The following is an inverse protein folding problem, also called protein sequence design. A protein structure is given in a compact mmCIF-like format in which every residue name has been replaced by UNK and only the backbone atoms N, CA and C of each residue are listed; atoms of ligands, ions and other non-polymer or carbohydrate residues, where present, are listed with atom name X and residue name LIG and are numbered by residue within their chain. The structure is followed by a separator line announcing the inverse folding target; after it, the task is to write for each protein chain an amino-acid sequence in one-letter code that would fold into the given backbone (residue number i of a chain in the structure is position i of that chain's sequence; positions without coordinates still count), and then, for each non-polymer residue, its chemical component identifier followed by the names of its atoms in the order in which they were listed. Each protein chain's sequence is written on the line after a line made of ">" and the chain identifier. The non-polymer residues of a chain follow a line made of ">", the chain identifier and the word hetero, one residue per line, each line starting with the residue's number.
data_IF_849513500662
#
_entry.id   IF_849513500662
#
_cell.length_a   1.000
_cell.length_b   1.000
_cell.length_c   1.000
_cell.angle_alpha   90.00
_cell.angle_beta   90.00
_cell.angle_gamma   90.00
#
_symmetry.space_group_name_H-M   'P 1'
#
loop_
_entity.id
_entity.type
_entity.pdbx_description
1 polymer ?
#
# COMPACT_ATOMS: atom_id res chain seq x y z
N UNK A 1 -11.77 11.36 29.45
CA UNK A 1 -12.01 10.48 29.73
C UNK A 1 -11.70 9.03 28.45
N UNK A 2 -10.18 8.54 29.10
CA UNK A 2 -9.63 7.57 28.22
C UNK A 2 -10.31 5.86 27.89
N UNK A 3 -11.27 6.05 26.91
CA UNK A 3 -12.33 4.91 26.38
C UNK A 3 -11.32 3.86 26.66
N UNK A 4 -11.24 2.60 27.25
CA UNK A 4 -10.62 1.48 26.81
C UNK A 4 -11.04 1.01 25.02
N UNK A 5 -10.51 1.15 24.50
CA UNK A 5 -10.39 0.64 23.23
C UNK A 5 -11.04 -1.10 22.71
N UNK A 6 -11.76 -1.97 22.53
CA UNK A 6 -11.75 -3.20 22.20
C UNK A 6 -10.40 -3.79 21.78
N UNK A 7 -10.07 -4.84 21.88
CA UNK A 7 -8.58 -5.42 21.28
C UNK A 7 -9.65 -5.54 19.74
N UNK A 8 -8.47 -5.73 18.80
CA UNK A 8 -8.79 -5.73 16.95
C UNK A 8 -9.88 -7.48 17.17
N UNK A 9 -11.06 -7.27 16.27
CA UNK A 9 -11.20 -8.79 16.07
C UNK A 9 -10.57 -10.32 16.43
N UNK A 10 -10.73 -10.81 17.16
CA UNK A 10 -10.00 -11.74 17.74
C UNK A 10 -10.31 -13.01 16.13
N UNK A 11 -9.43 -14.05 16.17
CA UNK A 11 -9.44 -14.90 15.60
C UNK A 11 -10.91 -15.90 16.18
N UNK A 12 -12.06 -16.03 16.05
CA UNK A 12 -13.08 -16.62 16.08
C UNK A 12 -14.40 -15.72 16.63
N UNK A 13 -14.52 -14.54 15.97
CA UNK A 13 -16.06 -13.67 16.33
C UNK A 13 -16.50 -14.35 15.25
N UNK A 14 -17.41 -14.74 16.01
CA UNK A 14 -18.90 -15.56 15.10
C UNK A 14 -19.53 -14.12 14.28
N UNK A 15 -19.41 -14.59 13.34
CA UNK A 15 -20.17 -13.92 12.13
C UNK A 15 -21.62 -14.50 11.58
N UNK A 16 -21.94 -15.17 12.01
CA UNK A 16 -23.31 -16.19 11.71
C UNK A 16 -24.41 -15.30 12.24
N UNK A 17 -24.75 -14.32 13.39
CA UNK A 17 -25.68 -14.20 14.13
C UNK A 17 -26.40 -12.65 13.35
N UNK A 18 -24.98 -11.77 13.48
CA UNK A 18 -25.40 -10.96 12.74
C UNK A 18 -25.74 -10.82 11.30
N UNK A 19 -25.13 -11.97 10.53
CA UNK A 19 -25.24 -12.43 9.23
C UNK A 19 -26.82 -12.70 8.65
N UNK A 20 -27.21 -13.28 9.92
CA UNK A 20 -28.45 -14.00 10.14
C UNK A 20 -29.99 -13.05 9.91
N UNK A 21 -29.58 -12.05 10.54
CA UNK A 21 -30.50 -10.42 10.09
C UNK A 21 -30.41 -9.80 8.75
N UNK A 22 -29.08 -9.99 8.10
CA UNK A 22 -29.24 -9.45 6.62
C UNK A 22 -30.25 -10.08 5.59
N UNK A 23 -30.47 -8.52 4.39
CA UNK A 23 -30.67 -9.72 3.45
C UNK A 23 -30.57 -10.72 2.98
N UNK A 24 -31.10 -11.58 2.16
CA UNK A 24 -30.48 -13.13 1.44
C UNK A 24 -30.06 -12.20 -0.48
N UNK A 25 -30.33 -11.28 -0.68
CA UNK A 25 -30.46 -10.58 -1.68
C UNK A 25 -28.93 -10.10 -1.95
N UNK A 26 -28.12 -9.81 -2.92
CA UNK A 26 -27.01 -9.00 -3.63
C UNK A 26 -27.09 -7.67 -3.23
N UNK A 27 -27.80 -7.39 -4.26
CA UNK A 27 -28.10 -5.49 -4.48
C UNK A 27 -28.46 -4.88 -3.60
N UNK A 28 -29.71 -5.58 -2.62
CA UNK A 28 -30.10 -5.03 -1.05
C UNK A 28 -28.58 -5.23 -0.26
N UNK A 29 -27.68 -6.02 -0.05
CA UNK A 29 -26.41 -5.74 0.88
C UNK A 29 -25.71 -5.15 0.38
N UNK A 30 -25.55 -5.04 -0.91
CA UNK A 30 -24.12 -3.67 -1.43
C UNK A 30 -24.81 -2.58 -1.40
N UNK A 31 -26.44 -1.87 -1.51
CA UNK A 31 -27.20 -1.04 -1.22
C UNK A 31 -26.43 -0.97 0.62
N UNK A 32 -26.59 -1.70 1.57
CA UNK A 32 -26.73 -1.61 3.05
C UNK A 32 -25.34 -1.37 3.46
N UNK A 33 -24.01 -1.53 2.47
CA UNK A 33 -22.68 -1.56 3.04
C UNK A 33 -22.15 -0.06 3.55
N UNK A 34 -22.32 0.95 3.36
CA UNK A 34 -21.54 1.70 3.40
C UNK A 34 -21.99 3.48 3.60
N UNK A 35 -23.26 3.63 4.33
CA UNK A 35 -23.81 4.97 4.72
C UNK A 35 -24.33 5.04 5.93
N UNK A 36 -23.90 3.62 6.98
CA UNK A 36 -24.28 4.08 8.35
C UNK A 36 -23.33 4.06 9.30
N UNK A 37 -21.72 4.09 8.68
CA UNK A 37 -20.39 4.25 8.99
C UNK A 37 -20.02 5.39 9.30
N UNK A 38 -20.01 5.78 8.01
CA UNK A 38 -19.96 7.67 8.07
C UNK A 38 -20.99 8.29 8.65
N UNK A 39 -22.45 8.15 8.46
CA UNK A 39 -23.22 8.76 9.08
C UNK A 39 -22.58 8.45 11.09
N UNK A 40 -22.65 7.66 11.55
CA UNK A 40 -21.99 7.19 12.71
C UNK A 40 -20.33 8.10 13.29
N UNK A 41 -19.52 8.67 12.45
CA UNK A 41 -18.26 8.85 12.54
C UNK A 41 -18.87 10.59 12.65
N UNK A 42 -19.77 11.14 11.40
CA UNK A 42 -20.23 12.46 11.46
C UNK A 42 -20.66 12.88 12.69
N UNK A 43 -21.82 11.69 13.62
CA UNK A 43 -22.21 11.99 14.91
C UNK A 43 -21.71 12.14 16.25
N UNK A 44 -20.22 11.74 15.60
CA UNK A 44 -19.17 11.27 17.04
C UNK A 44 -19.30 10.28 17.64
N UNK A 45 -20.41 9.32 16.82
CA UNK A 45 -20.70 8.14 17.81
C UNK A 45 -19.94 6.57 17.46
N UNK A 46 -18.95 6.47 18.28
CA UNK A 46 -17.91 5.45 18.05
C UNK A 46 -18.67 4.14 18.43
N UNK A 47 -19.87 4.30 19.07
CA UNK A 47 -20.38 2.43 19.48
C UNK A 47 -21.29 2.52 18.10
N UNK A 48 -21.63 3.17 17.62
CA UNK A 48 -22.14 3.08 16.53
C UNK A 48 -21.49 3.05 15.00
N UNK A 49 -20.63 3.86 14.77
CA UNK A 49 -19.33 3.45 13.85
C UNK A 49 -19.14 1.78 14.25
N UNK A 50 -18.59 1.10 15.11
CA UNK A 50 -18.04 0.01 15.79
C UNK A 50 -19.34 -1.28 15.13
N UNK A 51 -20.69 -0.63 15.29
CA UNK A 51 -21.72 -1.53 15.14
C UNK A 51 -21.67 -1.65 13.54
N UNK A 52 -21.93 -0.32 13.34
CA UNK A 52 -21.93 -0.04 11.68
C UNK A 52 -20.06 -1.32 10.72
N UNK A 53 -19.39 -0.80 11.61
CA UNK A 53 -18.16 -1.59 10.72
C UNK A 53 -18.65 -2.84 11.20
N UNK A 54 -19.07 -3.52 12.09
CA UNK A 54 -19.06 -4.99 12.57
C UNK A 54 -20.52 -5.88 11.72
N UNK A 55 -21.30 -4.93 10.85
CA UNK A 55 -22.45 -5.13 10.03
C UNK A 55 -21.69 -5.07 8.87
N UNK A 56 -20.90 -4.19 8.01
CA UNK A 56 -20.03 -4.05 6.89
C UNK A 56 -19.03 -5.82 6.67
N UNK A 57 -18.42 -5.81 8.10
CA UNK A 57 -17.98 -6.92 8.00
C UNK A 57 -18.77 -8.48 7.71
N UNK A 58 -20.18 -8.34 8.39
CA UNK A 58 -20.84 -9.56 7.96
C UNK A 58 -21.56 -9.68 7.21
N UNK A 59 -21.74 -8.59 5.97
CA UNK A 59 -21.97 -8.54 4.86
C UNK A 59 -21.01 -9.25 3.77
N UNK A 60 -19.70 -8.92 3.64
CA UNK A 60 -18.79 -9.91 3.27
C UNK A 60 -18.45 -10.93 3.37
N UNK A 61 -18.29 -11.54 4.96
CA UNK A 61 -18.85 -12.98 5.07
C UNK A 61 -19.74 -13.39 4.64
N UNK A 62 -21.05 -13.16 4.52
CA UNK A 62 -22.50 -13.77 3.96
C UNK A 62 -22.46 -13.72 3.03
N UNK A 63 -22.05 -12.90 2.01
CA UNK A 63 -21.42 -12.63 0.59
C UNK A 63 -20.10 -13.63 -0.05
N UNK A 64 -18.88 -13.96 0.99
CA UNK A 64 -18.69 -14.70 0.31
C UNK A 64 -18.28 -16.00 1.18
N UNK A 65 -19.64 -16.80 1.32
CA UNK A 65 -20.52 -18.24 1.76
C UNK A 65 -20.15 -18.58 3.03
N UNK A 66 -19.88 -17.72 4.01
CA UNK A 66 -19.86 -17.80 5.56
C UNK A 66 -17.95 -17.99 6.18
N UNK A 67 -17.32 -17.03 5.47
CA UNK A 67 -15.76 -17.01 5.79
C UNK A 67 -15.44 -15.97 5.30
N UNK A 68 -14.42 -15.29 5.37
CA UNK A 68 -13.79 -14.03 5.36
C UNK A 68 -12.51 -14.46 4.62
N UNK A 69 -11.77 -15.75 4.49
CA UNK A 69 -10.95 -16.21 3.56
C UNK A 69 -11.38 -16.43 2.71
N UNK A 70 -10.42 -15.30 1.77
CA UNK A 70 -10.13 -15.17 -0.05
C UNK A 70 -11.17 -13.76 -0.36
N UNK A 71 -11.80 -13.19 0.80
CA UNK A 71 -13.05 -12.40 0.78
C UNK A 71 -12.36 -10.85 -0.25
N UNK A 72 -10.89 -11.00 -0.28
CA UNK A 72 -10.17 -9.89 -0.94
C UNK A 72 -9.09 -10.26 -1.84
N UNK A 73 -9.39 -11.61 -2.46
CA UNK A 73 -7.96 -12.25 -3.56
C UNK A 73 -8.34 -12.12 -4.82
N UNK A 74 -9.34 -11.34 -5.23
CA UNK A 74 -8.94 -11.29 -6.67
C UNK A 74 -10.64 -10.26 -6.86
N UNK A 75 -10.77 -9.72 -8.60
CA UNK A 75 -11.70 -8.95 -8.78
C UNK A 75 -13.05 -9.11 -8.25
N UNK A 76 -13.25 -10.51 -8.01
CA UNK A 76 -15.06 -10.86 -8.18
C UNK A 76 -14.78 -11.39 -6.76
N UNK A 77 -13.96 -11.32 -5.96
CA UNK A 77 -14.06 -11.57 -4.34
C UNK A 77 -15.51 -10.55 -3.43
N UNK A 78 -16.09 -10.78 -2.88
CA UNK A 78 -17.18 -9.94 -2.03
C UNK A 78 -16.91 -8.99 -1.97
N UNK A 79 -15.59 -8.73 -1.17
CA UNK A 79 -14.70 -7.34 -0.60
C UNK A 79 -14.62 -6.28 -1.68
N UNK A 80 -13.86 -6.59 -2.94
CA UNK A 80 -13.76 -6.25 -4.03
C UNK A 80 -14.38 -5.74 -4.53
N UNK A 81 -16.00 -6.32 -4.95
CA UNK A 81 -17.09 -5.79 -5.26
C UNK A 81 -17.72 -4.86 -4.54
N UNK A 82 -17.87 -5.27 -3.41
CA UNK A 82 -18.52 -3.69 -1.82
C UNK A 82 -17.52 -3.05 -2.67
N UNK A 83 -16.09 -2.92 -2.22
CA UNK A 83 -15.42 -1.41 -2.37
C UNK A 83 -15.67 -1.14 -3.44
N UNK A 84 -15.93 -1.68 -5.44
CA UNK A 84 -15.90 -0.94 -6.01
C UNK A 84 -17.55 -0.37 -6.48
N UNK A 85 -18.23 -1.75 -5.95
CA UNK A 85 -19.96 -0.99 -6.10
C UNK A 85 -19.95 0.67 -5.24
N UNK A 86 -19.15 0.05 -3.86
CA UNK A 86 -19.04 1.32 -3.25
C UNK A 86 -18.50 2.32 -3.04
N UNK A 87 -17.65 2.81 -3.84
CA UNK A 87 -16.38 3.85 -4.51
C UNK A 87 -17.18 5.04 -4.58
N UNK A 88 -16.66 6.04 -4.10
CA UNK A 88 -16.43 7.59 -4.57
C UNK A 88 -16.35 7.39 -6.03
N UNK A 89 -17.35 8.43 -6.21
CA UNK A 89 -17.10 9.33 -7.56
C UNK A 89 -16.11 9.98 -7.81
N UNK A 90 -14.58 9.43 -8.91
CA UNK A 90 -13.55 10.31 -9.01
C UNK A 90 -13.53 11.94 -8.46
N UNK A 91 -13.01 12.64 -7.82
CA UNK A 91 -12.88 13.95 -7.84
C UNK A 91 -14.20 14.72 -6.54
N UNK A 92 -14.72 13.55 -6.16
CA UNK A 92 -15.37 13.93 -4.89
C UNK A 92 -14.87 13.03 -3.98
N UNK A 93 -15.14 13.90 -2.95
CA UNK A 93 -14.53 13.53 -1.31
C UNK A 93 -15.43 12.18 -0.97
N UNK A 94 -14.82 10.71 -0.50
CA UNK A 94 -15.56 9.71 -0.03
C UNK A 94 -15.69 10.07 1.33
N UNK A 95 -16.71 9.18 1.21
CA UNK A 95 -17.59 9.17 2.84
C UNK A 95 -16.51 8.36 3.43
N UNK A 96 -16.29 8.02 4.68
CA UNK A 96 -15.71 6.88 5.43
C UNK A 96 -16.57 5.87 5.04
N UNK A 97 -15.71 4.57 5.19
CA UNK A 97 -15.61 3.56 4.90
C UNK A 97 -15.84 3.53 3.08
N UNK A 98 -15.38 4.48 2.29
CA UNK A 98 -15.53 4.33 0.63
C UNK A 98 -14.12 4.52 0.15
N UNK A 99 -13.72 3.29 -0.72
CA UNK A 99 -12.76 4.15 -1.47
C UNK A 99 -12.99 5.59 -2.23
N UNK A 100 -11.75 5.91 -2.68
CA UNK A 100 -11.91 7.34 -3.29
C UNK A 100 -11.05 7.86 -3.85
N UNK A 101 -10.73 8.99 -5.15
CA UNK A 101 -9.90 9.69 -5.33
C UNK A 101 -9.92 11.06 -4.97
N UNK A 102 -9.45 12.30 -4.64
CA UNK A 102 -9.68 13.15 -4.20
C UNK A 102 -8.58 14.55 -4.07
N UNK A 103 -8.85 15.94 -4.52
CA UNK A 103 -7.68 16.51 -4.37
C UNK A 103 -8.12 17.16 -3.37
N UNK A 104 -6.96 16.86 -2.50
CA UNK A 104 -6.57 18.61 -1.16
C UNK A 104 -5.19 19.52 -1.79
N UNK A 105 -5.84 20.37 -1.00
CA UNK A 105 -5.21 21.60 -0.93
C UNK A 105 -4.54 22.10 0.03
N UNK A 106 -3.64 22.58 0.30
CA UNK A 106 -2.83 22.99 1.70
C UNK A 106 -2.14 24.37 1.54
N UNK A 107 -2.54 25.16 1.85
CA UNK A 107 -1.70 26.67 1.58
C UNK A 107 -1.37 26.87 -0.11
N UNK A 108 -0.47 26.40 -0.63
CA UNK A 108 0.52 26.12 -2.20
C UNK A 108 0.97 24.92 -2.75
N UNK A 109 0.32 24.20 -1.87
CA UNK A 109 0.47 22.47 -1.82
C UNK A 109 -0.86 21.94 -2.63
N UNK A 110 -1.07 21.03 -3.41
CA UNK A 110 -1.78 20.48 -4.46
C UNK A 110 -1.62 19.05 -4.15
N UNK A 111 -2.09 18.04 -3.83
CA UNK A 111 -1.89 16.27 -3.56
C UNK A 111 -3.19 15.88 -4.17
N UNK A 112 -3.03 14.99 -4.95
CA UNK A 112 -3.83 14.14 -5.31
C UNK A 112 -4.49 13.05 -4.03
N UNK A 113 -5.12 12.60 -3.61
CA UNK A 113 -5.00 11.45 -2.19
C UNK A 113 -5.93 10.40 -3.12
N UNK A 114 -5.50 9.46 -2.51
CA UNK A 114 -5.94 8.11 -2.88
C UNK A 114 -6.22 7.23 -1.60
N UNK A 115 -7.69 7.46 -1.16
CA UNK A 115 -8.38 7.00 -0.02
C UNK A 115 -9.14 5.23 0.27
N UNK A 116 -8.53 4.75 0.58
CA UNK A 116 -9.43 3.25 1.31
C UNK A 116 -9.59 2.96 2.59
N UNK A 117 -9.88 1.94 2.75
CA UNK A 117 -10.19 1.31 3.91
C UNK A 117 -8.55 0.51 4.40
N UNK A 118 -7.85 1.22 5.46
CA UNK A 118 -6.87 0.88 6.60
C UNK A 118 -6.65 -0.78 6.48
N UNK A 119 -5.99 -1.28 7.39
CA UNK A 119 -5.59 -1.96 8.12
C UNK A 119 -6.50 -2.10 9.19
N UNK A 120 -7.47 -3.42 9.47
CA UNK A 120 -8.04 -3.80 10.53
C UNK A 120 -9.66 -3.50 10.22
N UNK A 121 -10.01 -3.24 9.10
CA UNK A 121 -11.43 -3.08 8.65
C UNK A 121 -11.97 -1.83 8.25
N UNK A 122 -12.92 -1.21 8.17
CA UNK A 122 -13.90 -0.23 7.72
C UNK A 122 -13.33 1.04 8.28
N UNK A 123 -13.42 1.33 9.90
CA UNK A 123 -13.01 2.09 10.72
C UNK A 123 -10.97 2.44 10.38
N UNK A 124 -10.26 1.48 9.71
CA UNK A 124 -9.19 2.09 9.06
C UNK A 124 -8.58 2.82 7.92
N UNK A 125 -8.17 3.84 8.04
CA UNK A 125 -7.83 4.97 6.78
C UNK A 125 -6.59 4.58 6.44
N UNK A 126 -6.69 4.72 5.37
CA UNK A 126 -5.10 4.51 4.04
C UNK A 126 -5.14 5.84 3.09
N UNK A 127 -4.43 7.05 3.72
CA UNK A 127 -4.17 8.09 2.95
C UNK A 127 -2.88 7.87 1.90
N UNK A 128 -2.71 7.84 0.54
CA UNK A 128 -1.63 7.74 0.03
C UNK A 128 -1.82 9.26 -1.12
N UNK A 129 -0.98 10.07 -0.86
CA UNK A 129 -0.53 11.39 -1.79
C UNK A 129 0.42 11.12 -2.16
N UNK A 130 -0.13 11.73 -3.53
CA UNK A 130 0.55 11.74 -4.42
C UNK A 130 0.78 13.20 -5.43
N UNK A 131 1.51 13.79 -5.25
CA UNK A 131 2.24 15.06 -6.06
C UNK A 131 1.60 15.58 -7.71
N UNK A 132 0.88 16.68 -7.70
CA UNK A 132 0.23 17.45 -8.37
C UNK A 132 1.67 18.21 -9.52
N UNK A 133 1.43 19.02 -8.77
CA UNK A 133 3.05 19.89 -9.26
C UNK A 133 4.23 19.83 -8.84
N UNK A 134 5.18 19.34 -9.59
CA UNK A 134 6.05 18.56 -9.40
C UNK A 134 7.25 19.61 -9.58
N UNK A 135 6.95 20.92 -9.81
CA UNK A 135 7.81 22.12 -10.08
C UNK A 135 8.24 23.02 -8.28
N UNK A 136 7.00 22.11 -7.75
CA UNK A 136 6.73 22.69 -6.24
C UNK A 136 7.47 21.69 -4.96
N UNK A 137 7.70 22.57 -3.97
CA UNK A 137 7.67 21.59 -2.61
C UNK A 137 6.82 20.79 -2.56
N UNK A 138 6.98 19.39 -1.89
CA UNK A 138 6.02 18.74 -1.71
C UNK A 138 6.28 17.64 0.15
N UNK A 139 5.82 17.15 0.07
CA UNK A 139 6.13 15.97 1.71
C UNK A 139 6.69 15.19 1.31
N UNK A 140 7.30 14.78 0.40
CA UNK A 140 8.08 13.32 0.08
C UNK A 140 9.18 14.10 -1.62
N UNK A 141 10.47 13.17 -1.18
CA UNK A 141 11.24 13.01 -2.62
C UNK A 141 10.83 12.76 -3.83
N UNK A 142 10.00 11.83 -3.09
CA UNK A 142 9.23 10.76 -4.51
C UNK A 142 8.18 10.96 -5.06
N UNK A 143 7.63 12.24 -4.47
CA UNK A 143 6.55 12.65 -5.37
C UNK A 143 5.16 11.75 -4.54
N UNK A 144 5.43 10.50 -3.41
CA UNK A 144 4.22 9.94 -3.20
C UNK A 144 4.86 9.93 -1.56
N UNK A 145 3.74 9.83 -0.74
CA UNK A 145 3.76 9.98 0.67
C UNK A 145 2.14 8.66 1.44
N UNK A 146 2.22 7.62 1.75
CA UNK A 146 1.79 6.64 2.71
C UNK A 146 1.46 7.54 4.45
N UNK A 147 0.30 7.17 4.34
CA UNK A 147 -0.15 7.46 5.80
C UNK A 147 -1.11 6.46 6.67
N UNK A 148 -1.13 5.56 7.30
CA UNK A 148 -2.36 4.97 8.17
C UNK A 148 -2.77 6.29 9.45
N UNK A 149 -4.24 5.81 9.22
CA UNK A 149 -4.95 6.78 10.92
C UNK A 149 -6.04 5.72 10.79
N UNK A 150 -6.80 5.99 11.71
CA UNK A 150 -8.44 5.40 11.86
C UNK A 150 -9.22 6.82 11.67
N UNK A 151 -10.59 6.09 11.27
CA UNK A 151 -11.64 7.41 11.08
C UNK A 151 -12.15 8.35 12.47
N UNK A 152 -11.51 9.55 12.31
CA UNK A 152 -11.73 10.40 13.60
C UNK A 152 -13.33 11.04 13.60
N UNK A 153 -14.14 10.70 14.44
CA UNK A 153 -15.51 11.14 14.77
C UNK A 153 -15.82 12.81 14.67
N UNK A 154 -16.72 13.60 13.89
CA UNK A 154 -16.98 14.50 13.56
C UNK A 154 -15.75 15.30 12.62
N UNK A 155 -14.83 14.02 11.95
CA UNK A 155 -14.44 14.91 10.97
C UNK A 155 -15.02 14.54 9.81
N UNK A 156 -14.96 15.19 8.44
CA UNK A 156 -14.78 14.36 7.12
C UNK A 156 -13.43 13.95 6.54
N UNK A 157 -13.55 13.18 4.97
CA UNK A 157 -12.19 12.67 4.76
C UNK A 157 -10.95 13.66 5.02
N UNK A 158 -11.92 14.26 3.81
CA UNK A 158 -11.48 15.89 3.58
C UNK A 158 -10.45 16.78 4.82
N UNK A 159 -11.15 16.67 5.58
CA UNK A 159 -10.64 17.64 6.44
C UNK A 159 -9.44 16.85 7.44
N UNK A 160 -9.30 15.54 7.62
CA UNK A 160 -8.36 14.48 7.90
C UNK A 160 -6.98 14.54 7.23
N UNK A 161 -8.07 14.08 6.01
CA UNK A 161 -6.45 14.81 4.85
C UNK A 161 -6.04 15.77 4.51
N UNK A 162 -6.32 17.05 4.95
CA UNK A 162 -5.95 18.04 5.49
C UNK A 162 -5.40 18.35 6.22
N UNK A 163 -5.49 17.87 7.47
CA UNK A 163 -4.65 17.71 8.89
C UNK A 163 -3.65 17.23 8.78
N UNK A 164 -3.77 16.03 8.11
CA UNK A 164 -2.12 15.06 7.92
C UNK A 164 -1.54 15.51 7.17
N UNK A 165 -2.05 16.09 5.71
CA UNK A 165 -1.11 16.69 4.93
C UNK A 165 -0.82 18.03 5.19
N UNK A 166 -0.78 19.36 6.47
CA UNK A 166 -0.07 20.39 6.94
C UNK A 166 0.53 19.26 7.99
N UNK A 167 0.39 18.66 8.91
CA UNK A 167 0.99 17.99 8.98
C UNK A 167 2.14 17.69 9.12
N UNK A 168 2.44 16.89 8.06
CA UNK A 168 3.62 16.32 7.29
C UNK A 168 4.50 17.25 7.42
N UNK A 169 3.48 18.11 6.23
CA UNK A 169 4.34 19.41 5.53
C UNK A 169 5.22 20.03 6.71
N UNK A 170 4.36 20.44 7.92
CA UNK A 170 5.39 21.18 9.41
C UNK A 170 6.36 20.42 9.95
N UNK A 171 6.32 19.34 9.66
CA UNK A 171 7.48 18.26 10.11
C UNK A 171 9.12 18.60 9.40
N UNK A 172 9.04 18.91 8.40
CA UNK A 172 9.47 19.50 6.95
C UNK A 172 10.39 20.78 7.38
N UNK A 173 11.86 20.49 8.08
CA UNK A 173 12.56 21.85 8.27
C UNK A 173 12.68 22.71 7.30
N UNK A 174 13.25 22.20 6.22
CA UNK A 174 13.11 22.38 4.46
C UNK A 174 12.27 22.26 3.24
N UNK A 175 12.01 23.16 2.48
CA UNK A 175 11.43 22.60 1.45
C UNK A 175 11.51 21.08 0.64
N UNK A 176 10.90 20.40 0.53
CA UNK A 176 11.09 19.34 0.16
C UNK A 176 11.14 19.17 -1.60
N UNK A 177 11.73 18.68 -2.33
CA UNK A 177 11.32 18.99 -3.69
C UNK A 177 11.15 17.37 -4.30
N UNK A 178 10.54 17.30 -5.37
CA UNK A 178 10.37 15.85 -5.78
C UNK A 178 12.02 15.86 -6.63
N UNK A 179 12.50 14.70 -6.63
CA UNK A 179 14.24 14.24 -7.23
C UNK A 179 13.75 14.25 -8.53
N UNK A 180 15.00 14.81 -9.30
CA UNK A 180 14.46 14.41 -10.92
C UNK A 180 14.49 12.95 -11.85
N UNK A 181 14.86 12.35 -11.00
CA UNK A 181 14.99 10.40 -11.35
C UNK A 181 12.91 10.81 -11.45
N UNK A 182 12.33 11.03 -10.17
CA UNK A 182 10.74 10.71 -10.38
C UNK A 182 10.25 12.17 -10.67
N UNK A 183 10.55 12.94 -10.77
CA UNK A 183 9.83 14.12 -11.69
C UNK A 183 10.23 13.36 -13.28
N UNK A 184 10.94 13.19 -13.89
CA UNK A 184 10.71 12.70 -15.37
C UNK A 184 9.93 11.67 -15.06
N UNK A 185 10.12 10.79 -14.29
CA UNK A 185 9.09 9.31 -14.14
C UNK A 185 7.68 10.21 -14.69
N UNK A 186 7.30 10.69 -13.40
CA UNK A 186 6.04 11.30 -13.06
C UNK A 186 5.25 12.35 -13.88
N UNK A 187 6.59 12.94 -14.71
CA UNK A 187 6.05 14.10 -16.11
C UNK A 187 5.35 13.27 -17.31
N UNK A 188 5.77 12.16 -17.65
CA UNK A 188 5.07 10.84 -18.51
C UNK A 188 3.66 9.90 -17.87
N UNK A 189 4.11 9.83 -16.79
CA UNK A 189 2.68 9.61 -15.82
C UNK A 189 1.44 10.49 -15.83
N UNK A 190 0.30 10.00 -17.04
CA UNK A 190 -0.76 11.00 -16.81
C UNK A 190 -1.81 10.90 -15.36
N UNK A 191 -2.02 12.13 -15.23
CA UNK A 191 -2.93 12.48 -13.93
C UNK A 191 -4.34 11.52 -14.69
N UNK A 192 -5.44 11.45 -13.09
CA UNK A 192 -6.61 10.77 -13.69
C UNK A 192 -7.46 12.21 -14.71
N UNK A 193 -8.19 12.04 -15.47
CA UNK A 193 -8.64 12.64 -16.91
C UNK A 193 -9.44 13.65 -15.73
N UNK A 194 -10.05 13.69 -14.88
CA UNK A 194 -10.76 14.33 -13.72
C UNK A 194 -9.70 15.48 -13.74
N UNK A 195 -9.07 15.71 -13.33
CA UNK A 195 -7.60 16.37 -12.70
C UNK A 195 -7.60 17.51 -14.34
N UNK A 196 -8.08 17.10 -15.58
CA UNK A 196 -7.59 17.76 -16.63
C UNK A 196 -8.42 19.48 -17.13
N UNK A 197 -9.36 19.64 -15.91
CA UNK A 197 -9.71 20.85 -15.66
C UNK A 197 -9.43 21.78 -14.64
N UNK A 198 -8.08 21.23 -13.96
CA UNK A 198 -7.42 22.55 -12.74
C UNK A 198 -7.26 23.08 -13.20
N UNK A 199 -7.82 24.60 -12.28
CA UNK A 199 -7.27 25.78 -12.41
C UNK A 199 -6.18 26.11 -11.17
N UNK A 200 -5.20 26.79 -11.48
CA UNK A 200 -4.32 26.43 -12.07
C UNK A 200 -4.14 25.19 -12.72
N UNK A 201 -3.51 24.99 -14.10
CA UNK A 201 -3.28 23.81 -14.58
C UNK A 201 -2.63 23.23 -13.55
N UNK A 202 -2.26 21.74 -13.60
CA UNK A 202 -0.91 20.47 -13.24
C UNK A 202 0.07 21.10 -13.72
N UNK A 203 1.10 21.46 -12.31
CA UNK A 203 2.34 21.99 -13.05
C UNK A 203 3.15 20.30 -13.21
N UNK A 204 3.12 19.61 -14.22
CA UNK A 204 3.56 18.62 -14.65
C UNK A 204 4.91 18.22 -15.75
N UNK A 205 6.17 19.27 -15.61
CA UNK A 205 7.26 19.53 -16.66
C UNK A 205 8.53 18.77 -16.08
N UNK A 206 9.40 17.60 -17.05
CA UNK A 206 10.31 17.38 -16.25
C UNK A 206 11.27 17.74 -15.70
N UNK A 207 11.80 17.39 -14.92
CA UNK A 207 13.49 18.01 -14.25
C UNK A 207 13.95 17.60 -15.50
N UNK A 208 14.77 16.55 -16.23
CA UNK A 208 15.36 16.04 -16.84
C UNK A 208 14.84 16.83 -18.49
N UNK A 209 15.12 17.80 -19.35
CA UNK A 209 14.60 18.22 -20.37
C UNK A 209 15.53 17.66 -21.55
N UNK A 210 15.61 16.16 -21.79
CA UNK A 210 15.82 15.99 -23.17
C UNK A 210 15.55 16.31 -25.01
N UNK A 211 16.67 17.10 -24.98
CA UNK A 211 16.26 18.01 -26.29
C UNK A 211 16.76 17.26 -27.80
N UNK A 212 16.14 16.91 -28.28
CA UNK A 212 16.40 15.87 -29.48
C UNK A 212 17.39 16.43 -30.39
N UNK A 213 18.44 15.90 -31.22
CA UNK A 213 19.37 16.79 -32.21
C UNK A 213 18.44 17.61 -33.01
N UNK A 214 19.22 18.74 -33.31
CA UNK A 214 18.49 20.14 -34.17
C UNK A 214 17.69 20.81 -33.44
N UNK A 215 17.47 20.38 -32.00
CA UNK A 215 16.74 21.71 -31.23
C UNK A 215 17.88 21.94 -30.36
N UNK A 216 17.13 22.82 -29.21
CA UNK A 216 17.89 24.36 -28.62
C UNK A 216 17.23 24.18 -27.56
N UNK A 217 17.52 24.12 -26.18
CA UNK A 217 16.76 25.14 -25.33
C UNK A 217 17.42 26.72 -25.29
N UNK A 218 16.75 27.60 -25.07
CA UNK A 218 16.77 28.63 -25.07
C UNK A 218 16.04 29.21 -23.87
N UNK A 219 16.84 30.47 -23.06
CA UNK A 219 16.27 31.06 -22.17
C UNK A 219 16.00 32.23 -22.74
N UNK A 220 14.85 33.29 -22.96
CA UNK A 220 14.70 34.63 -23.66
C UNK A 220 13.90 35.55 -22.45
N UNK A 221 14.37 36.46 -21.81
CA UNK A 221 14.23 37.60 -21.11
C UNK A 221 13.41 38.65 -22.15
N UNK A 222 12.30 38.61 -22.10
CA UNK A 222 10.99 39.52 -22.87
C UNK A 222 10.53 40.43 -21.90
N UNK A 223 10.16 41.73 -22.47
CA UNK A 223 9.39 42.80 -21.97
C UNK A 223 7.88 42.55 -21.67
N UNK A 224 7.07 42.27 -21.08
CA UNK A 224 5.78 41.35 -20.47
C UNK A 224 4.90 41.37 -21.85
N UNK A 225 4.64 42.27 -22.57
CA UNK A 225 3.89 42.45 -23.74
C UNK A 225 4.67 42.16 -25.01
N UNK A 226 5.74 41.62 -24.87
CA UNK A 226 5.92 40.23 -26.09
C UNK A 226 6.28 38.79 -25.39
N UNK A 227 5.89 38.55 -24.25
CA UNK A 227 5.83 36.95 -23.70
C UNK A 227 5.40 36.07 -24.89
N UNK A 228 4.06 36.40 -25.62
CA UNK A 228 3.23 36.04 -26.11
C UNK A 228 4.06 35.25 -27.54
N UNK A 229 5.30 35.84 -27.34
CA UNK A 229 6.34 35.51 -28.76
C UNK A 229 7.02 34.02 -28.19
N UNK A 230 7.44 34.23 -26.87
CA UNK A 230 7.91 33.26 -26.46
C UNK A 230 7.09 32.05 -26.57
N UNK A 231 5.84 32.28 -26.10
CA UNK A 231 4.96 30.90 -26.03
C UNK A 231 4.40 30.50 -26.99
N UNK A 232 4.03 31.39 -28.10
CA UNK A 232 4.13 31.13 -29.87
C UNK A 232 5.54 29.75 -30.26
N UNK A 233 6.53 30.45 -29.76
CA UNK A 233 7.69 29.56 -30.64
C UNK A 233 7.61 28.31 -29.46
N UNK A 234 7.60 28.12 -27.85
CA UNK A 234 7.20 27.43 -27.50
C UNK A 234 6.39 26.31 -27.79
N UNK A 235 5.27 26.64 -28.24
CA UNK A 235 4.01 25.87 -28.97
C UNK A 235 4.38 25.01 -30.25
N UNK A 236 5.14 25.55 -30.98
CA UNK A 236 5.56 25.26 -32.28
C UNK A 236 6.64 24.49 -32.14
N UNK A 237 7.56 24.55 -31.53
CA UNK A 237 8.68 23.57 -31.30
C UNK A 237 8.13 22.35 -30.19
N UNK A 238 7.25 22.45 -29.61
CA UNK A 238 6.87 21.48 -28.89
C UNK A 238 5.89 20.40 -30.13
N UNK A 239 5.25 20.73 -30.68
CA UNK A 239 5.03 19.78 -31.81
C UNK A 239 5.95 19.37 -32.92
N UNK A 240 7.07 19.97 -32.58
CA UNK A 240 8.46 19.68 -33.93
C UNK A 240 8.55 18.80 -32.84
N UNK A 241 9.46 18.66 -31.54
CA UNK A 241 9.90 18.10 -30.78
C UNK A 241 9.15 16.93 -30.03
N UNK A 242 7.88 16.85 -30.42
CA UNK A 242 7.30 15.25 -30.00
C UNK A 242 7.54 14.30 -31.30
N UNK A 243 7.15 15.25 -32.28
CA UNK A 243 7.20 14.40 -33.96
C UNK A 243 8.38 14.22 -33.92
N UNK A 244 9.57 14.37 -33.58
CA UNK A 244 11.22 14.02 -33.96
C UNK A 244 11.10 12.85 -32.78
N UNK A 245 10.65 12.86 -31.62
CA UNK A 245 10.10 12.04 -30.12
C UNK A 245 10.16 10.24 -30.97
N UNK A 246 8.66 11.00 -31.25
CA UNK A 246 8.01 9.88 -31.82
C UNK A 246 8.76 9.08 -33.08
N UNK A 247 9.17 9.81 -33.92
CA UNK A 247 10.00 9.31 -35.39
C UNK A 247 11.02 8.48 -34.85
N UNK A 248 12.05 8.84 -33.54
CA UNK A 248 13.27 7.87 -32.98
C UNK A 248 12.66 6.67 -32.84
N UNK A 249 11.41 6.89 -31.74
CA UNK A 249 11.19 5.54 -31.16
C UNK A 249 10.63 4.46 -32.37
N UNK A 250 10.13 4.75 -33.08
CA UNK A 250 10.03 3.75 -34.48
C UNK A 250 11.36 3.70 -35.20
N UNK A 251 11.88 4.56 -35.22
CA UNK A 251 13.19 3.90 -36.15
C UNK A 251 14.16 3.27 -34.69
N UNK A 252 13.79 3.07 -33.64
CA UNK A 252 14.30 2.00 -32.56
C UNK A 252 13.60 1.07 -32.51
N UNK A 253 12.51 0.91 -32.67
CA UNK A 253 11.65 -0.31 -32.80
C UNK A 253 11.84 -1.14 -34.46
N UNK A 254 11.88 -0.21 -34.91
CA UNK A 254 12.42 -0.83 -36.43
C UNK A 254 14.27 -1.62 -37.12
N UNK A 255 14.59 -0.66 -35.96
CA UNK A 255 16.41 -1.73 -35.83
C UNK A 255 16.22 -2.84 -34.98
N UNK A 256 15.41 -3.00 -33.86
CA UNK A 256 15.12 -4.19 -33.09
C UNK A 256 14.15 -5.45 -33.78
N UNK A 257 13.00 -4.73 -35.11
CA UNK A 257 12.56 -5.96 -35.79
C UNK A 257 13.11 -6.58 -36.92
N UNK A 258 14.13 -6.31 -37.33
CA UNK A 258 15.28 -6.87 -38.67
C UNK A 258 16.29 -7.82 -37.58
N UNK A 259 15.64 -8.84 -37.54
CA UNK A 259 16.81 -9.52 -37.30
C UNK A 259 16.97 -10.78 -38.64
N UNK A 260 18.02 -11.26 -38.88
CA UNK A 260 18.04 -11.94 -40.05
C UNK A 260 17.57 -13.20 -40.78
N UNK A 261 16.56 -12.49 -42.14
CA UNK A 261 16.09 -13.90 -42.83
C UNK A 261 17.20 -15.26 -42.50
N UNK A 262 15.56 -16.37 -42.26
CA UNK A 262 15.80 -17.48 -41.93
C UNK A 262 15.23 -18.20 -43.02
N UNK A 263 15.36 -19.09 -44.35
CA UNK A 263 14.91 -19.81 -44.52
C UNK A 263 14.09 -20.57 -43.71
N UNK A 264 13.07 -22.05 -44.15
CA UNK A 264 11.98 -22.98 -43.35
C UNK A 264 12.80 -23.94 -43.07
N UNK A 265 12.56 -24.77 -41.89
CA UNK A 265 12.61 -26.11 -41.13
C UNK A 265 12.25 -25.84 -40.04
N UNK A 266 11.29 -26.65 -39.69
CA UNK A 266 10.71 -27.58 -38.34
C UNK A 266 10.50 -27.24 -36.73
N UNK A 267 9.78 -26.94 -36.72
CA UNK A 267 9.05 -28.03 -35.52
C UNK A 267 9.65 -27.20 -33.81
N UNK A 268 8.52 -26.15 -33.34
CA UNK A 268 8.13 -26.35 -31.87
C UNK A 268 7.59 -27.49 -31.42
N UNK A 269 7.23 -27.86 -30.06
CA UNK A 269 6.83 -26.69 -29.27
C UNK A 269 7.43 -26.61 -27.93
N UNK A 270 7.11 -25.63 -27.66
CA UNK A 270 6.70 -25.45 -25.62
C UNK A 270 7.76 -25.77 -24.52
N UNK A 271 8.24 -24.72 -23.45
CA UNK A 271 7.26 -24.44 -22.23
C UNK A 271 8.99 -24.78 -21.40
N UNK A 272 8.79 -23.25 -20.98
CA UNK A 272 9.30 -22.70 -18.93
C UNK A 272 10.50 -23.32 -18.43
N UNK A 273 11.29 -22.05 -18.33
CA UNK A 273 11.48 -22.29 -16.72
C UNK A 273 11.88 -23.01 -15.84
N UNK A 274 13.51 -23.30 -15.67
CA UNK A 274 13.64 -23.65 -14.04
C UNK A 274 15.25 -22.99 -14.04
N UNK A 275 15.47 -22.27 -12.46
CA UNK A 275 16.26 -21.66 -11.80
C UNK A 275 17.82 -23.14 -11.86
N UNK A 276 19.32 -22.34 -11.69
CA UNK A 276 20.12 -23.25 -11.23
C UNK A 276 20.49 -23.39 -9.80
N UNK A 277 20.18 -23.98 -9.38
CA UNK A 277 21.31 -24.74 -8.27
C UNK A 277 22.87 -24.90 -8.47
N UNK A 278 23.63 -24.84 -7.70
CA UNK A 278 24.61 -25.65 -7.33
C UNK A 278 24.56 -26.34 -6.02
N UNK A 279 24.45 -27.95 -6.11
CA UNK A 279 25.46 -28.74 -5.70
C UNK A 279 26.54 -28.35 -4.11
N UNK A 280 26.87 -29.34 -2.94
CA UNK A 280 26.49 -30.64 -2.98
C UNK A 280 26.56 -31.14 -1.69
N UNK A 281 25.71 -32.76 -1.61
CA UNK A 281 26.24 -33.68 -0.66
C UNK A 281 26.06 -34.61 -0.34
N UNK A 282 25.66 -35.69 -1.14
CA UNK A 282 24.85 -37.32 -0.48
C UNK A 282 26.12 -38.02 0.01
N UNK A 283 26.02 -39.25 -0.01
CA UNK A 283 24.81 -40.43 0.59
C UNK A 283 24.60 -41.10 1.60
N UNK A 284 23.47 -41.97 2.09
CA UNK A 284 23.55 -43.48 2.41
C UNK A 284 22.17 -43.84 2.74
N UNK A 285 21.18 -44.54 1.98
CA UNK A 285 20.79 -45.78 1.69
C UNK A 285 19.98 -46.46 2.10
N UNK A 286 19.12 -46.79 1.66
CA UNK A 286 18.00 -47.72 2.15
C UNK A 286 16.91 -47.76 1.79
N UNK A 287 16.21 -48.02 0.83
CA UNK A 287 14.10 -48.54 0.58
C UNK A 287 14.21 -50.48 0.81
N UNK A 288 13.48 -50.90 0.49
CA UNK A 288 11.72 -50.67 0.11
C UNK A 288 11.04 -50.92 0.69
N UNK A 289 9.44 -50.43 -0.10
CA UNK A 289 8.24 -51.25 -0.43
C UNK A 289 7.59 -51.86 0.61
N UNK A 290 6.06 -51.51 0.77
CA UNK A 290 4.30 -51.60 0.66
C UNK A 290 4.09 -52.81 1.44
N UNK A 291 2.78 -53.12 1.71
CA UNK A 291 1.58 -52.35 1.35
C UNK A 291 0.76 -52.41 2.50
N UNK A 292 -0.54 -51.08 1.65
CA UNK A 292 -1.84 -51.30 1.83
C UNK A 292 -2.77 -52.08 3.34
N UNK A 293 -3.50 -51.48 4.06
CA UNK A 293 -4.46 -52.34 4.67
C UNK A 293 -5.77 -50.96 4.12
N UNK A 294 -6.50 -51.52 4.53
CA UNK A 294 -8.24 -50.84 4.70
C UNK A 294 -8.65 -49.74 5.80
N UNK A 295 -9.37 -48.56 5.93
CA UNK A 295 -10.06 -48.32 6.70
C UNK A 295 -11.00 -49.06 7.57
N UNK A 296 -11.31 -48.80 8.64
CA UNK A 296 -12.89 -48.92 9.20
C UNK A 296 -12.66 -47.43 10.04
N UNK A 297 -13.59 -46.92 10.17
CA UNK A 297 -13.93 -45.71 10.48
C UNK A 297 -13.91 -46.03 12.68
N UNK A 298 -14.27 -44.78 12.96
CA UNK A 298 -14.31 -44.35 14.31
C UNK A 298 -13.85 -44.50 15.34
N UNK A 299 -13.17 -43.16 16.00
CA UNK A 299 -12.96 -43.19 17.46
C UNK A 299 -12.65 -41.78 17.62
N UNK A 300 -13.21 -40.60 18.53
CA UNK A 300 -12.30 -39.22 19.07
C UNK A 300 -11.24 -39.65 19.25
N UNK A 301 -10.14 -38.88 18.71
CA UNK A 301 -9.20 -38.41 19.77
C UNK A 301 -9.42 -36.82 19.84
N UNK A 302 -9.67 -36.61 21.17
CA UNK A 302 -9.48 -35.28 22.03
C UNK A 302 -8.56 -35.15 22.11
N UNK A 303 -7.82 -33.94 21.60
CA UNK A 303 -6.56 -32.78 21.70
C UNK A 303 -7.48 -31.96 22.98
N UNK A 304 -6.95 -32.32 24.04
CA UNK A 304 -7.23 -31.33 25.16
C UNK A 304 -7.03 -29.87 25.06
N UNK A 305 -7.65 -29.24 25.49
CA UNK A 305 -7.54 -27.65 25.43
C UNK A 305 -7.14 -28.02 27.37
N UNK A 306 -5.34 -27.68 27.19
CA UNK A 306 -5.02 -27.40 28.59
C UNK A 306 -5.61 -25.82 28.96
N UNK A 307 -6.86 -26.02 29.68
CA UNK A 307 -7.00 -24.88 30.66
C UNK A 307 -5.84 -24.65 31.43
N UNK A 308 -5.28 -23.19 31.10
CA UNK A 308 -4.15 -22.47 31.93
C UNK A 308 -5.21 -22.19 33.30
N UNK A 309 -4.80 -22.08 34.49
CA UNK A 309 -5.49 -22.16 35.39
C UNK A 309 -4.79 -20.68 35.73
N UNK A 310 -5.88 -20.01 36.87
CA UNK A 310 -5.79 -18.70 37.52
C UNK A 310 -4.43 -18.23 38.01
N UNK A 311 -3.69 -17.19 36.61
CA UNK A 311 -2.95 -16.14 36.80
C UNK A 311 -3.00 -14.97 37.13
N UNK A 312 -2.73 -14.37 38.38
CA UNK A 312 -2.98 -13.06 39.20
C UNK A 312 -2.69 -12.16 37.93
N UNK A 313 -2.47 -10.37 37.90
CA UNK A 313 -2.18 -9.46 37.12
C UNK A 313 -0.96 -9.95 36.51
N UNK A 314 -1.19 -10.09 34.99
CA UNK A 314 0.12 -10.58 34.55
C UNK A 314 0.37 -8.90 33.67
N UNK A 315 1.74 -8.68 34.09
CA UNK A 315 2.62 -7.40 34.13
C UNK A 315 2.17 -6.74 32.98
N UNK A 316 1.81 -5.67 32.77
CA UNK A 316 1.98 -4.58 31.88
C UNK A 316 3.48 -4.52 31.02
N UNK A 317 3.83 -5.50 30.39
CA UNK A 317 5.52 -5.51 29.73
C UNK A 317 5.58 -4.13 28.63
N UNK A 318 5.89 -3.14 29.52
CA UNK A 318 6.38 -2.04 28.87
C UNK A 318 7.57 -1.95 28.16
N UNK A 319 6.86 -2.05 26.76
CA UNK A 319 8.09 -1.84 25.39
C UNK A 319 8.46 -0.40 25.75
N UNK A 320 9.76 -0.24 25.29
CA UNK A 320 10.45 0.68 24.78
C UNK A 320 11.32 1.00 24.00
N UNK A 321 11.63 2.33 23.36
CA UNK A 321 12.57 2.18 22.01
C UNK A 321 13.80 1.46 22.47
N UNK A 322 14.79 0.75 21.48
CA UNK A 322 16.12 0.85 21.60
C UNK A 322 15.56 -1.38 22.32
N UNK A 323 15.21 -1.24 22.87
CA UNK A 323 14.69 -2.50 23.10
C UNK A 323 14.71 -4.34 22.20
N UNK A 324 15.50 -4.85 22.24
CA UNK A 324 15.79 -6.18 21.50
C UNK A 324 14.27 -7.33 21.98
N UNK A 325 13.91 -7.61 21.24
CA UNK A 325 12.64 -8.19 20.90
C UNK A 325 12.63 -10.02 20.07
N UNK A 326 12.41 -10.71 19.96
CA UNK A 326 11.87 -12.15 19.19
C UNK A 326 10.31 -12.05 18.88
N UNK A 327 10.35 -12.45 17.72
CA UNK A 327 8.99 -12.19 16.97
C UNK A 327 8.09 -13.90 17.44
N UNK A 328 7.60 -13.50 18.27
CA UNK A 328 6.87 -15.12 18.76
C UNK A 328 5.25 -15.85 17.68
N UNK A 329 4.94 -14.63 17.40
CA UNK A 329 3.82 -14.81 16.55
C UNK A 329 3.33 -13.98 15.30
N UNK A 330 3.17 -14.23 14.51
CA UNK A 330 2.09 -13.82 13.16
C UNK A 330 1.17 -13.75 12.63
N UNK A 331 0.55 -12.58 12.09
CA UNK A 331 -0.73 -12.58 12.06
C UNK A 331 -1.43 -13.30 10.50
N UNK A 332 -0.08 -13.65 9.83
CA UNK A 332 -0.66 -14.39 8.51
C UNK A 332 0.53 -15.36 8.42
N UNK A 333 0.07 -17.02 7.98
CA UNK A 333 0.86 -17.84 7.56
C UNK A 333 1.81 -17.92 6.85
N UNK A 334 1.92 -16.79 5.78
CA UNK A 334 3.07 -16.48 4.75
C UNK A 334 4.15 -15.78 5.42
N UNK A 335 4.02 -15.05 6.64
CA UNK A 335 4.77 -14.54 7.68
C UNK A 335 5.49 -15.87 8.39
N UNK A 336 5.18 -16.66 8.57
CA UNK A 336 5.71 -18.15 9.59
C UNK A 336 6.99 -17.89 9.33
N UNK A 337 7.65 -17.80 8.46
CA UNK A 337 9.10 -18.01 8.56
C UNK A 337 9.83 -16.36 9.25
N UNK A 338 9.20 -15.50 9.61
CA UNK A 338 9.30 -14.68 10.61
C UNK A 338 9.26 -14.92 11.89
N UNK A 339 8.90 -15.82 12.37
CA UNK A 339 8.73 -16.73 13.82
C UNK A 339 10.21 -16.80 14.29
N UNK A 340 10.56 -16.70 15.30
CA UNK A 340 12.03 -16.61 16.07
C UNK A 340 13.04 -15.60 15.52
N UNK A 341 12.81 -14.49 14.59
CA UNK A 341 13.66 -13.52 14.27
C UNK A 341 13.92 -12.81 15.39
N UNK A 342 15.01 -11.67 15.72
CA UNK A 342 15.14 -10.61 16.42
C UNK A 342 15.37 -9.38 15.96
N UNK A 343 14.45 -8.30 16.52
CA UNK A 343 14.21 -6.86 16.22
C UNK A 343 14.11 -5.98 16.95
N UNK A 344 15.05 -5.01 16.51
CA UNK A 344 14.84 -3.91 17.87
C UNK A 344 13.30 -2.62 17.62
N UNK A 345 13.08 -2.55 18.62
CA UNK A 345 12.32 -1.34 18.87
C UNK A 345 12.74 -0.17 18.80
N UNK A 346 12.05 0.86 17.32
CA UNK A 346 12.17 2.02 17.29
C UNK A 346 11.57 2.98 17.49
N UNK A 347 10.02 2.62 17.85
CA UNK A 347 8.80 3.55 18.51
C UNK A 347 7.83 2.25 19.09
N UNK A 348 7.21 2.84 19.69
CA UNK A 348 6.18 2.51 20.85
C UNK A 348 4.69 3.50 20.84
N UNK A 349 3.85 2.44 19.99
CA UNK A 349 2.39 3.20 20.25
C UNK A 349 1.37 2.55 21.27
N UNK A 350 1.67 3.12 22.18
CA UNK A 350 0.62 2.26 23.84
C UNK A 350 -0.65 1.90 23.58
N UNK A 351 -1.61 2.71 22.68
CA UNK A 351 -2.31 3.71 22.33
C UNK A 351 -3.12 2.29 21.72
N UNK A 352 -2.50 1.88 20.67
CA UNK A 352 -3.04 0.68 19.56
C UNK A 352 -1.78 -0.52 20.40
N UNK A 353 -1.40 -0.18 21.52
CA UNK A 353 -0.30 -1.49 21.67
C UNK A 353 0.29 -2.31 20.65
N UNK A 354 1.50 -1.02 19.34
CA UNK A 354 2.07 -1.76 18.79
C UNK A 354 3.08 -0.95 18.52
N UNK A 355 4.47 -2.08 17.87
CA UNK A 355 5.73 -1.31 17.82
C UNK A 355 6.43 -1.29 16.56
N UNK A 356 6.53 -0.10 16.26
CA UNK A 356 7.37 -0.09 14.82
C UNK A 356 9.08 -0.52 14.95
N UNK A 357 9.74 -1.44 14.33
CA UNK A 357 10.98 -2.30 14.68
C UNK A 357 11.75 -2.81 13.72
N UNK A 358 12.97 -2.89 13.09
CA UNK A 358 13.93 -3.13 11.89
C UNK A 358 14.00 -4.61 12.65
N UNK A 359 14.86 -5.47 11.66
CA UNK A 359 15.78 -6.28 12.15
C UNK A 359 16.57 -6.29 12.91
N UNK A 360 17.20 -7.11 13.52
CA UNK A 360 18.62 -6.79 14.65
C UNK A 360 19.28 -7.81 13.58
N UNK A 361 19.80 -7.15 12.61
CA UNK A 361 20.59 -7.54 11.80
C UNK A 361 22.04 -6.73 11.66
N UNK A 362 23.24 -6.92 11.32
CA UNK A 362 24.51 -5.68 11.09
C UNK A 362 24.22 -5.68 9.74
N UNK A 363 24.51 -3.97 9.77
CA UNK A 363 24.60 -3.16 8.14
C UNK A 363 25.44 -3.69 7.87
N UNK A 364 25.42 -4.39 6.46
CA UNK A 364 26.11 -5.68 5.49
C UNK A 364 27.01 -4.00 4.49
N UNK A 365 28.08 -4.23 4.12
CA UNK A 365 28.66 -3.12 3.01
C UNK A 365 29.38 -4.64 1.76
N UNK A 366 29.22 -3.60 0.55
CA UNK A 366 30.06 -3.82 -0.62
C UNK A 366 31.19 -3.09 -1.19
N UNK A 367 31.97 -3.80 -2.22
CA UNK A 367 32.76 -2.61 -3.12
C UNK A 367 32.28 -2.35 -4.18
N UNK A 368 32.01 -0.95 -4.51
CA UNK A 368 31.45 -0.77 -5.75
C UNK A 368 32.97 -1.21 -6.90
N UNK A 369 32.19 -0.67 -7.71
CA UNK A 369 32.89 -1.09 -9.46
C UNK A 369 34.61 0.09 -9.33
N UNK A 370 33.87 1.14 -8.22
CA UNK A 370 35.26 2.24 -7.90
C UNK A 370 36.26 1.61 -6.60
N UNK A 371 35.94 0.50 -5.84
CA UNK A 371 36.82 0.16 -5.35
C UNK A 371 36.23 0.88 -3.81
N UNK A 372 35.69 1.22 -3.91
CA UNK A 372 34.99 2.19 -2.55
C UNK A 372 34.17 0.94 -1.73
N UNK A 373 34.25 0.89 -0.03
CA UNK A 373 33.01 0.40 0.55
C UNK A 373 31.86 1.26 0.70
N UNK A 374 30.84 0.88 0.31
CA UNK A 374 29.78 1.35 0.25
C UNK A 374 28.53 0.55 0.76
N UNK A 375 27.66 1.16 1.91
CA UNK A 375 26.55 0.16 2.29
C UNK A 375 25.61 -0.88 1.44
N UNK A 376 25.64 -1.91 1.51
CA UNK A 376 24.74 -2.54 0.57
C UNK A 376 23.17 -2.75 1.45
N UNK A 377 23.21 -3.60 2.80
CA UNK A 377 21.77 -3.44 3.21
C UNK A 377 22.18 -2.85 5.11
N UNK A 378 21.69 -1.67 5.38
CA UNK A 378 21.16 -1.22 6.51
C UNK A 378 20.04 -1.57 6.97
N UNK A 379 19.77 -2.49 7.78
CA UNK A 379 18.19 -3.15 8.35
C UNK A 379 17.19 -2.10 9.45
N UNK A 380 17.93 -0.78 9.40
CA UNK A 380 17.10 0.36 10.39
C UNK A 380 16.53 0.88 9.43
N UNK A 381 17.07 0.73 7.80
CA UNK A 381 16.01 1.66 6.69
C UNK A 381 14.88 0.87 6.81
N UNK A 382 14.29 -0.50 7.14
CA UNK A 382 13.66 -1.04 6.69
C UNK A 382 12.57 -1.26 8.26
N UNK A 383 11.20 -0.74 8.63
CA UNK A 383 10.31 -0.78 9.48
C UNK A 383 9.36 -1.50 9.27
N UNK A 384 9.29 -2.58 10.79
CA UNK A 384 7.76 -3.03 10.38
C UNK A 384 7.16 -2.99 11.21
N UNK A 385 5.94 -2.76 11.63
CA UNK A 385 4.83 -3.10 12.28
C UNK A 385 4.44 -4.49 13.36
N UNK A 386 4.74 -3.95 14.40
CA UNK A 386 4.43 -5.49 15.39
C UNK A 386 3.28 -5.19 16.30
N UNK A 387 1.98 -6.18 17.09
CA UNK A 387 1.61 -6.25 17.88
C UNK A 387 2.38 -6.91 19.24
N UNK A 388 2.29 -5.73 20.52
CA UNK A 388 3.15 -6.31 21.92
C UNK A 388 2.59 -7.63 22.43
N UNK A 389 1.44 -8.51 21.58
CA UNK A 389 1.56 -9.73 21.35
C UNK A 389 1.96 -10.86 20.34
N UNK A 390 2.53 -10.12 19.28
CA UNK A 390 3.84 -10.91 18.93
C UNK A 390 5.02 -10.80 19.14
N UNK A 391 5.53 -10.05 20.27
CA UNK A 391 6.58 -9.70 20.38
C UNK A 391 7.12 -10.20 22.06
N UNK A 392 7.85 -11.31 21.90
CA UNK A 392 8.57 -11.64 23.65
C UNK A 392 9.70 -10.32 23.54
N UNK A 393 10.48 -9.94 24.76
CA UNK A 393 11.47 -9.22 25.33
C UNK A 393 13.01 -10.28 25.40
N UNK A 394 13.97 -10.11 24.82
CA UNK A 394 15.19 -10.72 24.83
C UNK A 394 15.97 -9.86 25.86
N UNK A 395 15.80 -10.19 27.23
CA UNK A 395 17.32 -9.96 28.08
C UNK A 395 18.26 -9.89 28.07
#
# INVERSE_FOLDING_TARGET
>A
MAKKRKPPAQPGQDWSAPAAELPGDRDELLAAAVVEIDAAIMRGDGAAAEAASDKYEAIIWKMNGGTHVGSMADHESPGQVIERHCAAVPGDVPLWSQRGQFLVTVGDMRALVEYEAGYGGPLGAHFQFHVIDLDRPFISETGYRSHFDTARGLMTVDEVARGILAALRAEKKRPVMVEASYRDRLADDPLPAWLAGLEPPARREPATVTVPPGFVLVDVVLPSHRAFIARRWAAEAAAKVKAARAARSNAKGKIKGAGPERDPASSEPTMTCSTVKADDAEPAQGGPASPEATIPGGSTATCSIARNDDGGPADLVEFKPGQRCEIVSVHHPVFAHYIGKRIIIVKVHPDTRQVWAHDDRPVTYKTNRAGRRVVDSDPSCIQSCYGFDQLRLIT
#
